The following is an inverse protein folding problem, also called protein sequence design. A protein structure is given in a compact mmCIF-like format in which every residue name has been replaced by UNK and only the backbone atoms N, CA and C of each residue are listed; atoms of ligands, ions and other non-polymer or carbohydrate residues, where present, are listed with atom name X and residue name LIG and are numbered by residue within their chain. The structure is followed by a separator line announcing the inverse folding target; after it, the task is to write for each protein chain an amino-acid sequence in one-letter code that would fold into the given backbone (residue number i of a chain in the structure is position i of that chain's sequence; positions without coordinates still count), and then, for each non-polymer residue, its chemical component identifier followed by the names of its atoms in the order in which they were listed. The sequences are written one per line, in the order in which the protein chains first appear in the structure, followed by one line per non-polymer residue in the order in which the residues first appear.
data_IF_546478858082
#
_entry.id   IF_546478858082
#
_cell.length_a   1.000
_cell.length_b   1.000
_cell.length_c   1.000
_cell.angle_alpha   90.00
_cell.angle_beta   90.00
_cell.angle_gamma   90.00
#
_symmetry.space_group_name_H-M   'P 1'
#
loop_
_entity.id
_entity.type
_entity.pdbx_description
1 polymer ?
#
# COMPACT_ATOMS: atom_id res chain seq x y z
N UNK A 1 -4.04 -20.10 -4.60
CA UNK A 1 -2.74 -20.00 -4.55
C UNK A 1 -2.17 -19.54 -5.46
N UNK A 2 -2.21 -19.37 -6.81
CA UNK A 2 -1.07 -19.06 -7.97
C UNK A 2 -0.82 -17.11 -7.57
N UNK A 3 -1.80 -16.44 -7.06
CA UNK A 3 -1.79 -15.14 -7.45
C UNK A 3 -0.68 -14.39 -6.56
N UNK A 4 -0.38 -15.40 -5.07
CA UNK A 4 0.13 -14.46 -3.87
C UNK A 4 1.62 -14.90 -4.06
N UNK A 5 2.32 -15.71 -5.11
CA UNK A 5 3.58 -15.26 -5.71
C UNK A 5 3.98 -14.64 -6.57
N UNK A 6 2.91 -14.38 -7.49
CA UNK A 6 2.90 -13.45 -8.54
C UNK A 6 2.83 -11.94 -7.86
N UNK A 7 2.05 -11.64 -7.23
CA UNK A 7 2.04 -10.22 -6.57
C UNK A 7 3.55 -9.87 -5.56
N UNK A 8 3.81 -11.18 -4.54
CA UNK A 8 5.15 -10.84 -4.23
C UNK A 8 6.26 -10.35 -4.77
N UNK A 9 6.51 -11.40 -5.88
CA UNK A 9 7.65 -11.09 -7.00
C UNK A 9 7.27 -9.64 -7.63
N UNK A 10 6.13 -9.56 -7.81
CA UNK A 10 6.06 -8.16 -8.67
C UNK A 10 6.09 -7.02 -7.42
N UNK A 11 6.06 -6.88 -6.72
CA UNK A 11 6.51 -6.31 -5.17
C UNK A 11 7.55 -5.83 -5.20
N UNK A 12 8.51 -7.19 -4.96
CA UNK A 12 9.73 -7.10 -5.00
C UNK A 12 10.66 -6.58 -6.02
N UNK A 13 10.47 -6.59 -7.13
CA UNK A 13 10.69 -6.24 -8.72
C UNK A 13 10.40 -4.70 -8.25
N UNK A 14 9.24 -4.16 -8.33
CA UNK A 14 9.01 -2.81 -8.61
C UNK A 14 9.49 -2.02 -7.62
N UNK A 15 9.92 -2.77 -5.94
CA UNK A 15 10.35 -1.83 -4.93
C UNK A 15 12.27 -1.70 -5.70
N UNK A 16 12.98 -2.44 -6.53
CA UNK A 16 14.20 -2.57 -6.25
C UNK A 16 14.49 -1.27 -8.09
N UNK A 17 13.02 -1.46 -8.46
CA UNK A 17 13.11 -0.49 -9.78
C UNK A 17 12.85 0.82 -9.64
N UNK A 18 12.10 1.06 -8.76
CA UNK A 18 11.91 2.11 -7.67
C UNK A 18 12.86 3.03 -6.83
N UNK A 19 13.39 1.87 -6.60
CA UNK A 19 14.30 2.27 -5.51
C UNK A 19 14.03 2.37 -3.98
N UNK A 20 12.95 1.69 -3.59
CA UNK A 20 12.29 2.23 -2.53
C UNK A 20 13.04 1.23 -1.45
N UNK A 21 13.22 1.78 -0.03
CA UNK A 21 13.53 1.10 1.11
C UNK A 21 12.27 0.24 1.16
N UNK A 22 11.56 0.17 1.21
CA UNK A 22 10.29 -0.43 1.52
C UNK A 22 8.86 -0.44 0.42
N UNK A 23 8.34 -1.03 0.08
CA UNK A 23 7.13 -1.28 -0.52
C UNK A 23 6.13 -2.07 0.34
N UNK A 24 4.89 -1.92 0.20
CA UNK A 24 3.87 -2.71 0.82
C UNK A 24 2.49 -2.81 -0.07
N UNK A 25 2.06 -3.72 -0.37
CA UNK A 25 0.45 -4.06 -0.81
C UNK A 25 -0.90 -4.19 0.07
N UNK A 26 -1.77 -3.24 0.11
CA UNK A 26 -2.80 -3.56 1.27
C UNK A 26 -3.95 -3.91 0.18
N UNK A 27 -4.72 -5.38 0.75
CA UNK A 27 -6.23 -5.72 -0.19
C UNK A 27 -7.26 -5.06 0.88
N UNK A 28 -8.13 -4.86 -0.06
CA UNK A 28 -9.21 -4.97 0.90
C UNK A 28 -10.21 -6.05 0.94
N UNK A 29 -10.32 -6.28 2.51
CA UNK A 29 -11.61 -7.17 2.54
C UNK A 29 -12.88 -6.75 2.77
N UNK A 30 -14.09 -7.65 2.34
CA UNK A 30 -15.02 -7.52 2.88
C UNK A 30 -15.40 -8.17 4.26
N UNK A 31 -15.62 -7.27 5.30
CA UNK A 31 -16.10 -8.02 6.87
C UNK A 31 -17.66 -7.75 6.57
N UNK A 32 -18.60 -8.26 7.65
CA UNK A 32 -20.03 -8.49 7.88
C UNK A 32 -20.74 -7.19 7.56
N UNK A 33 -20.05 -6.21 7.86
CA UNK A 33 -20.57 -4.58 8.06
C UNK A 33 -20.17 -3.63 7.31
N UNK A 34 -18.29 -3.67 7.20
CA UNK A 34 -17.74 -2.55 6.66
C UNK A 34 -16.63 -3.63 5.81
N UNK A 35 -15.74 -2.58 5.08
CA UNK A 35 -14.24 -2.60 4.39
C UNK A 35 -13.00 -2.64 5.82
N UNK A 36 -12.74 -4.04 5.64
CA UNK A 36 -11.38 -3.78 6.15
C UNK A 36 -9.85 -4.00 4.75
N UNK A 37 -8.72 -3.04 6.02
CA UNK A 37 -8.10 -3.00 5.06
C UNK A 37 -6.42 -3.95 5.33
N UNK A 38 -5.87 -4.98 5.12
CA UNK A 38 -5.06 -5.39 5.68
C UNK A 38 -3.59 -5.06 4.30
N UNK A 39 -2.25 -4.79 4.92
CA UNK A 39 -1.33 -5.40 4.13
C UNK A 39 -1.25 -7.27 4.30
N UNK A 40 -0.89 -7.08 3.01
CA UNK A 40 -0.75 -8.47 2.69
C UNK A 40 0.38 -8.74 2.06
N UNK A 41 0.80 -8.32 1.37
CA UNK A 41 2.57 -8.13 0.56
C UNK A 41 3.36 -7.45 1.14
N UNK A 42 4.61 -7.29 1.80
CA UNK A 42 5.57 -6.29 1.69
C UNK A 42 7.08 -6.76 1.18
N UNK A 43 7.63 -5.82 1.12
CA UNK A 43 9.51 -5.68 0.17
C UNK A 43 10.27 -4.61 0.83
N UNK A 44 11.05 -5.42 1.32
CA UNK A 44 12.21 -4.57 2.47
C UNK A 44 11.40 -4.43 3.89
N UNK A 45 11.23 -4.99 4.20
CA UNK A 45 10.45 -4.74 5.64
C UNK A 45 11.40 -5.46 6.49
N UNK A 46 10.80 -4.65 7.46
CA UNK A 46 12.49 -5.66 8.77
C UNK A 46 12.10 -6.07 9.60
N UNK A 47 10.64 -6.42 9.81
CA UNK A 47 10.11 -7.29 10.41
C UNK A 47 8.46 -7.94 9.88
N UNK A 48 7.84 -8.50 10.39
CA UNK A 48 6.77 -9.52 9.98
C UNK A 48 5.67 -8.64 10.62
N UNK A 49 5.68 -7.95 11.43
CA UNK A 49 4.67 -7.15 12.24
C UNK A 49 3.90 -6.24 11.05
N UNK A 50 4.03 -6.07 10.36
CA UNK A 50 2.38 -5.52 9.14
C UNK A 50 1.44 -6.38 8.85
N UNK A 51 1.87 -7.92 9.12
CA UNK A 51 0.87 -8.95 9.00
C UNK A 51 -0.52 -8.97 9.98
N UNK A 52 -0.21 -7.98 11.03
CA UNK A 52 -0.97 -7.81 12.13
C UNK A 52 -2.19 -6.82 11.80
N UNK A 53 -1.50 -5.66 11.13
CA UNK A 53 -2.15 -4.26 11.39
C UNK A 53 -3.30 -4.39 9.90
N UNK A 54 -4.27 -3.85 10.89
CA UNK A 54 -6.01 -4.18 10.18
C UNK A 54 -6.65 -2.56 10.40
N UNK A 55 -6.83 -1.97 9.43
CA UNK A 55 -7.10 -0.88 9.21
C UNK A 55 -8.19 -0.32 8.52
N UNK A 56 -9.61 0.26 9.25
CA UNK A 56 -10.60 0.83 8.42
C UNK A 56 -10.66 1.75 7.48
N UNK A 57 -11.71 1.74 6.76
CA UNK A 57 -11.66 3.23 5.73
C UNK A 57 -11.64 4.79 6.65
N UNK A 58 -10.44 5.54 5.88
CA UNK A 58 -10.21 6.77 6.47
C UNK A 58 -8.69 6.48 7.55
N UNK A 59 -8.68 5.13 8.24
CA UNK A 59 -7.40 5.28 8.96
C UNK A 59 -6.13 4.79 8.22
N UNK A 60 -5.06 5.51 9.17
CA UNK A 60 -3.90 5.49 8.41
C UNK A 60 -3.69 5.66 6.49
N UNK A 61 -2.49 5.73 5.99
CA UNK A 61 -2.48 6.00 4.64
C UNK A 61 -3.37 5.10 4.16
N UNK A 62 -3.29 3.41 4.52
CA UNK A 62 -4.04 2.58 3.58
C UNK A 62 -5.78 3.21 3.57
N UNK A 63 -6.26 3.41 4.25
CA UNK A 63 -7.68 3.57 4.65
C UNK A 63 -7.87 5.22 4.41
N UNK A 64 -6.96 6.39 4.03
CA UNK A 64 -7.42 7.32 3.45
C UNK A 64 -6.97 7.03 2.05
N UNK A 65 -6.25 6.65 1.48
CA UNK A 65 -6.05 6.12 -0.03
C UNK A 65 -7.46 5.27 0.10
N UNK A 66 -7.99 4.25 0.13
CA UNK A 66 -8.96 4.09 0.01
C UNK A 66 -10.26 4.48 -0.20
N UNK A 67 -10.36 5.55 0.63
CA UNK A 67 -11.67 6.33 1.06
C UNK A 67 -11.68 7.03 0.24
N UNK A 68 -10.37 8.15 -0.51
CA UNK A 68 -10.45 9.06 -0.91
C UNK A 68 -10.39 8.45 -2.87
N UNK A 69 -10.06 7.60 -3.36
CA UNK A 69 -9.89 6.98 -4.38
C UNK A 69 -8.42 7.53 -4.92
N UNK A 70 -7.56 8.30 -4.38
CA UNK A 70 -6.76 9.68 -5.11
C UNK A 70 -4.89 8.74 -4.46
N UNK A 71 -4.03 9.24 -5.10
CA UNK A 71 -2.79 9.11 -5.10
C UNK A 71 -2.35 10.43 -3.83
N UNK A 72 -1.56 9.69 -2.53
CA UNK A 72 -1.05 10.64 -1.88
C UNK A 72 0.77 10.97 -1.42
N UNK A 73 1.01 11.85 -1.58
CA UNK A 73 1.94 11.87 -1.50
C UNK A 73 2.77 12.64 0.34
N UNK A 74 3.92 11.84 1.00
CA UNK A 74 4.12 12.45 2.19
C UNK A 74 5.62 12.92 1.94
N UNK A 75 5.93 13.94 1.95
CA UNK A 75 7.36 13.86 2.28
C UNK A 75 8.07 14.12 3.52
N UNK A 76 7.44 13.79 4.13
CA UNK A 76 7.80 14.04 5.92
C UNK A 76 6.98 13.49 6.65
N UNK A 77 6.43 12.99 7.09
CA UNK A 77 5.96 12.02 8.31
C UNK A 77 5.93 12.96 9.47
N UNK A 78 6.81 13.37 10.16
CA UNK A 78 6.86 13.86 11.03
C UNK A 78 6.26 15.44 10.83
N UNK A 79 6.82 16.31 9.72
CA UNK A 79 5.99 17.74 9.64
C UNK A 79 4.64 17.08 9.47
N UNK A 80 3.96 16.32 8.06
CA UNK A 80 2.88 16.02 7.59
C UNK A 80 1.89 15.74 9.27
N UNK A 81 2.76 14.51 9.88
CA UNK A 81 1.64 13.74 10.75
C UNK A 81 1.92 14.35 12.43
N UNK A 82 3.08 14.88 12.14
CA UNK A 82 3.56 15.09 14.02
C UNK A 82 3.90 13.41 14.62
N UNK A 83 4.83 13.69 15.32
CA UNK A 83 4.79 12.21 16.63
C UNK A 83 3.49 12.05 17.48
N UNK A 84 2.88 13.04 18.00
CA UNK A 84 1.77 12.65 18.62
C UNK A 84 0.77 12.27 17.71
N UNK A 85 0.87 12.05 16.49
CA UNK A 85 -0.30 11.63 15.57
C UNK A 85 0.56 9.57 15.01
N UNK A 86 1.95 9.78 14.83
CA UNK A 86 1.85 8.76 14.32
C UNK A 86 1.87 7.47 15.27
N UNK A 87 0.61 6.99 16.02
CA UNK A 87 0.38 5.79 16.08
C UNK A 87 -0.86 5.43 15.47
N UNK A 88 -1.73 6.52 14.89
CA UNK A 88 -2.18 6.28 13.78
C UNK A 88 -2.04 5.64 11.94
N UNK A 89 -0.71 5.69 12.53
CA UNK A 89 -0.05 5.48 10.76
C UNK A 89 0.91 4.00 11.13
N UNK A 90 0.38 2.94 11.91
CA UNK A 90 1.28 1.57 12.24
C UNK A 90 2.36 0.97 11.68
N UNK A 91 1.96 1.02 9.94
CA UNK A 91 3.28 0.28 8.83
C UNK A 91 4.05 1.34 9.00
N UNK A 92 3.98 3.13 9.69
CA UNK A 92 5.01 4.20 9.31
C UNK A 92 6.10 3.53 10.69
N UNK A 93 5.59 3.23 11.98
CA UNK A 93 6.24 3.13 13.19
C UNK A 93 6.74 1.47 13.14
N UNK A 94 6.09 0.75 12.40
CA UNK A 94 6.55 -0.76 12.33
C UNK A 94 7.77 -0.48 11.95
N UNK A 95 8.10 0.16 10.55
CA UNK A 95 9.38 -0.14 9.99
C UNK A 95 10.18 1.07 9.60
N UNK A 96 9.40 2.17 10.22
CA UNK A 96 10.71 3.24 10.53
C UNK A 96 10.69 3.80 9.63
N UNK A 97 9.71 4.15 8.89
CA UNK A 97 9.51 5.12 7.83
C UNK A 97 9.64 6.54 7.91
N UNK A 98 9.65 7.82 7.11
CA UNK A 98 9.99 8.61 7.28
C UNK A 98 9.01 9.54 6.12
N UNK A 99 9.31 9.26 5.22
CA UNK A 99 8.73 9.32 3.91
C UNK A 99 7.86 8.20 3.04
N UNK A 100 6.56 8.77 3.03
CA UNK A 100 5.83 7.79 2.02
C UNK A 100 5.00 8.28 0.63
N UNK A 101 4.52 7.41 -0.40
CA UNK A 101 3.66 7.53 -1.38
C UNK A 101 2.84 6.56 -1.51
N UNK A 102 1.35 6.70 -1.41
CA UNK A 102 0.59 5.52 -1.72
C UNK A 102 -0.30 5.82 -2.66
N UNK A 103 -1.14 4.82 -3.61
CA UNK A 103 -1.61 4.95 -4.58
C UNK A 103 -2.57 3.23 -4.49
N UNK A 104 -3.69 4.23 -5.46
CA UNK A 104 -5.13 2.92 -5.28
C UNK A 104 -4.71 2.09 -6.02
N UNK A 105 -5.39 1.37 -5.84
CA UNK A 105 -5.49 0.04 -6.88
C UNK A 105 -6.56 -0.20 -7.39
N UNK A 106 -7.34 0.41 -8.58
CA UNK A 106 -8.61 0.24 -9.09
C UNK A 106 -9.09 -1.30 -9.54
N UNK A 107 -9.88 -1.68 -9.53
CA UNK A 107 -10.93 -3.08 -10.39
C UNK A 107 -12.20 -2.02 -10.68
N UNK A 108 -11.81 -1.87 -12.04
CA UNK A 108 -13.35 -1.51 -12.31
C UNK A 108 -13.63 -0.07 -11.85
N UNK A 109 -14.88 -0.12 -11.13
CA UNK A 109 -14.76 1.61 -10.51
C UNK A 109 -14.74 1.43 -9.02
N UNK A 110 -14.16 0.33 -8.50
CA UNK A 110 -13.93 0.37 -7.13
C UNK A 110 -11.98 0.05 -6.85
N UNK A 111 -12.06 0.63 -5.77
CA UNK A 111 -10.68 0.86 -5.23
C UNK A 111 -10.46 -0.82 -4.44
N UNK A 112 -9.68 -1.57 -4.54
CA UNK A 112 -9.70 -2.84 -4.26
C UNK A 112 -8.20 -3.39 -3.38
N UNK A 113 -7.44 -2.23 -3.44
CA UNK A 113 -5.88 -2.20 -2.52
C UNK A 113 -5.13 -0.54 -2.61
N UNK A 114 -4.26 -1.24 -2.09
CA UNK A 114 -3.32 0.39 -1.81
C UNK A 114 -1.63 0.07 -2.23
N UNK A 115 -1.32 0.42 -2.60
CA UNK A 115 0.23 0.15 -3.35
C UNK A 115 0.60 1.32 -2.66
N UNK A 116 2.03 0.93 -1.50
CA UNK A 116 2.36 1.89 -0.60
C UNK A 116 4.22 1.73 -1.22
N UNK A 117 4.81 2.62 -1.16
CA UNK A 117 6.25 3.11 -1.65
C UNK A 117 6.65 3.89 -0.28
N UNK A 118 7.93 3.66 0.26
CA UNK A 118 8.70 4.79 0.97
C UNK A 118 10.27 4.61 1.38
N UNK A 119 10.41 5.39 2.27
CA UNK A 119 11.67 5.41 2.64
C UNK A 119 11.72 5.53 4.05
N UNK A 120 12.93 5.09 4.65
CA UNK A 120 13.45 5.32 6.10
C UNK A 120 13.92 7.09 6.47
N UNK A 121 14.65 7.75 5.05
CA UNK A 121 14.71 9.32 5.06
C UNK A 121 13.52 9.96 4.78
N UNK A 122 13.92 11.30 5.31
CA UNK A 122 12.43 12.25 5.43
C UNK A 122 13.05 12.83 3.51
N UNK A 123 11.99 13.18 2.67
CA UNK A 123 12.18 14.10 1.68
C UNK A 123 12.53 13.42 0.70
N UNK A 124 12.35 11.71 0.69
CA UNK A 124 13.31 10.91 -0.62
C UNK A 124 11.61 10.43 -1.48
N UNK A 125 10.54 10.40 -1.30
CA UNK A 125 9.44 9.80 -2.14
C UNK A 125 9.52 11.33 -3.51
N UNK A 126 9.23 11.12 -4.24
CA UNK A 126 9.24 12.24 -5.56
C UNK A 126 8.11 12.23 -6.29
N UNK A 127 7.50 12.72 -6.66
CA UNK A 127 5.96 12.68 -7.71
C UNK A 127 6.20 11.68 -9.03
N UNK A 128 7.55 11.46 -9.12
CA UNK A 128 8.06 10.81 -9.95
C UNK A 128 8.05 9.78 -10.18
N UNK A 129 8.16 9.03 -8.92
CA UNK A 129 8.14 7.50 -8.37
C UNK A 129 6.76 7.30 -8.00
N UNK A 130 5.72 8.60 -7.06
CA UNK A 130 4.51 7.92 -6.93
C UNK A 130 3.66 8.02 -8.50
N UNK A 131 4.31 9.06 -9.18
CA UNK A 131 3.54 8.74 -11.04
C UNK A 131 3.90 7.24 -11.52
N UNK A 132 5.39 6.49 -11.34
CA UNK A 132 5.44 5.60 -11.85
C UNK A 132 4.66 4.54 -10.73
N UNK A 133 4.18 4.50 -9.50
CA UNK A 133 3.26 3.57 -9.13
C UNK A 133 2.12 3.37 -9.61
N UNK A 134 1.68 4.79 -9.63
CA UNK A 134 0.43 4.81 -10.20
C UNK A 134 0.26 4.03 -11.53
N UNK A 135 1.14 4.44 -12.81
CA UNK A 135 1.36 3.37 -14.09
C UNK A 135 1.37 2.11 -13.41
N UNK A 136 2.04 1.52 -13.10
CA UNK A 136 2.47 0.19 -12.13
C UNK A 136 1.25 -0.40 -11.79
N UNK A 137 0.26 0.34 -11.15
CA UNK A 137 -1.29 -0.47 -10.51
C UNK A 137 -2.11 -0.40 -11.86
N UNK A 138 -1.93 0.32 -12.85
CA UNK A 138 -2.52 -0.18 -14.27
C UNK A 138 -2.10 -1.21 -14.94
N UNK A 139 -1.20 -1.85 -15.06
CA UNK A 139 -0.43 -2.46 -15.98
C UNK A 139 -0.50 -3.84 -14.82
N UNK A 140 -0.18 -3.93 -13.57
CA UNK A 140 0.70 -4.51 -12.81
C UNK A 140 -0.62 -4.93 -11.78
N UNK A 141 -0.31 -6.17 -10.88
CA UNK A 141 -0.97 -6.68 -9.94
C UNK A 141 -3.07 -6.90 -10.53
N UNK A 142 -3.49 -7.20 -11.66
CA UNK A 142 -4.87 -7.30 -12.27
C UNK A 142 -5.36 -8.45 -11.99
N UNK A 143 -4.76 -9.65 -11.07
CA UNK A 143 -5.61 -10.68 -11.11
C UNK A 143 -5.88 -10.59 -9.27
N UNK A 144 -6.82 -9.74 -8.70
CA UNK A 144 -6.96 -8.97 -7.57
C UNK A 144 -8.29 -9.93 -7.35
N UNK A 145 -8.75 -10.56 -7.85
CA UNK A 145 -9.74 -11.40 -7.88
C UNK A 145 -9.49 -12.96 -7.94
N UNK A 146 -9.19 -13.45 -6.76
CA UNK A 146 -9.23 -14.75 -6.54
C UNK A 146 -10.86 -15.54 -6.95
N UNK A 147 -11.44 -15.09 -7.26
CA UNK A 147 -12.79 -15.61 -8.31
C UNK A 147 -12.35 -16.52 -9.33
N UNK A 148 -12.09 -17.68 -9.13
CA UNK A 148 -11.74 -18.59 -10.04
C UNK A 148 -13.31 -17.74 -11.46
N UNK A 149 -12.91 -18.25 -12.16
CA UNK A 149 -14.08 -18.05 -13.40
C UNK A 149 -15.01 -19.25 -13.43
N UNK A 150 -15.90 -19.30 -12.43
CA UNK A 150 -17.01 -20.30 -12.40
C UNK A 150 -17.43 -19.92 -14.03
N UNK A 151 -17.19 -20.33 -15.45
CA UNK A 151 -17.88 -20.47 -16.47
C UNK A 151 -19.24 -21.15 -15.97
N UNK A 152 -20.24 -20.44 -16.08
CA UNK A 152 -21.82 -21.05 -16.54
C UNK A 152 -21.98 -20.98 -17.90
#
# INVERSE_FOLDING_TARGET
MKNTVAFQRELDLARETFGFDFMALALVESAEHNYVIKWKYASGNKNDRYKRIVLQSGKGIAGMVFKIGKPLLIPSIEQVIGSSSLFNYPIAQSESLKSMGAVPLWNDQRVEGVLLGAFRGENQVTNEQLQAMVELTRTGFRDLNGKEMTTS
#
